data_IF_326304148281
#
_entry.id   IF_326304148281
#
_cell.length_a   1.000
_cell.length_b   1.000
_cell.length_c   1.000
_cell.angle_alpha   90.00
_cell.angle_beta   90.00
_cell.angle_gamma   90.00
#
_symmetry.space_group_name_H-M   'P 1'
#
loop_
_entity.id
_entity.type
_entity.pdbx_description
1 polymer ?
#
# COMPACT_ATOMS: atom_id res chain seq x y z
N UNK A 1 -13.30 46.43 31.00
CA UNK A 1 -13.29 45.32 31.58
C UNK A 1 -14.15 43.88 30.48
N UNK A 2 -14.32 44.49 29.29
CA UNK A 2 -14.75 43.51 28.19
C UNK A 2 -13.33 42.95 27.39
N UNK A 3 -12.39 43.49 27.11
CA UNK A 3 -11.52 43.24 25.82
C UNK A 3 -10.48 41.99 26.88
N UNK A 4 -10.63 41.43 28.19
CA UNK A 4 -9.57 40.40 28.82
C UNK A 4 -10.81 39.25 28.25
N UNK A 5 -11.97 39.06 27.92
CA UNK A 5 -12.62 37.44 28.16
C UNK A 5 -12.61 37.39 26.53
N UNK A 6 -12.42 38.47 25.32
CA UNK A 6 -12.27 37.67 24.11
C UNK A 6 -10.89 37.33 23.91
N UNK A 7 -9.95 37.39 24.57
CA UNK A 7 -8.66 36.61 24.43
C UNK A 7 -8.57 35.44 25.36
N UNK A 8 -9.53 34.98 26.38
CA UNK A 8 -9.38 33.47 27.07
C UNK A 8 -10.31 32.87 25.63
N UNK A 9 -11.19 33.13 25.46
CA UNK A 9 -12.19 32.41 24.37
C UNK A 9 -11.30 31.57 23.20
N UNK A 10 -10.02 32.83 22.30
CA UNK A 10 -9.30 32.90 21.43
C UNK A 10 -8.29 32.05 21.61
N UNK A 11 -7.89 31.54 23.06
CA UNK A 11 -6.68 30.67 23.37
C UNK A 11 -7.51 29.47 23.85
N UNK A 12 -8.88 28.97 23.67
CA UNK A 12 -9.20 27.50 24.03
C UNK A 12 -9.56 27.07 22.85
N UNK A 13 -9.65 27.68 21.49
CA UNK A 13 -9.87 27.73 20.31
C UNK A 13 -8.88 26.79 19.93
N UNK A 14 -7.58 26.97 20.19
CA UNK A 14 -6.13 26.57 19.47
C UNK A 14 -5.41 25.21 19.83
N UNK A 15 -6.06 24.73 21.04
CA UNK A 15 -5.81 23.50 21.97
C UNK A 15 -6.57 22.49 21.85
N UNK A 16 -7.25 22.42 20.26
CA UNK A 16 -7.38 21.10 19.93
C UNK A 16 -6.14 20.83 18.75
N UNK A 17 -5.37 20.57 19.66
CA UNK A 17 -4.21 19.78 18.10
C UNK A 17 -4.74 18.56 18.10
N UNK A 18 -5.58 18.23 17.24
CA UNK A 18 -5.65 16.94 16.17
C UNK A 18 -4.39 16.33 17.18
N UNK A 19 -4.59 15.34 18.16
CA UNK A 19 -3.83 14.27 17.98
C UNK A 19 -4.58 13.28 17.23
N UNK A 20 -4.22 13.24 15.76
CA UNK A 20 -4.11 12.04 15.12
C UNK A 20 -3.49 11.33 15.55
N UNK A 21 -3.91 10.47 16.64
CA UNK A 21 -3.27 9.25 16.99
C UNK A 21 -3.37 8.53 16.02
N UNK A 22 -2.37 8.28 15.30
CA UNK A 22 -2.37 7.68 13.98
C UNK A 22 -2.92 6.23 14.43
N UNK A 23 -3.80 5.41 14.47
CA UNK A 23 -4.53 4.07 14.80
C UNK A 23 -3.30 3.02 13.99
N UNK A 24 -2.01 3.05 14.37
CA UNK A 24 -1.36 2.09 14.37
C UNK A 24 -1.97 0.46 14.17
N UNK A 25 -3.68 -0.03 14.54
CA UNK A 25 -3.90 -0.84 14.85
C UNK A 25 -4.93 -1.07 13.36
N UNK A 26 -4.61 -1.99 12.56
CA UNK A 26 -5.38 -2.45 11.65
C UNK A 26 -6.00 -4.02 11.51
N UNK A 27 -6.95 -3.94 10.66
CA UNK A 27 -7.73 -5.52 11.11
C UNK A 27 -6.85 -6.19 9.66
N UNK A 28 -6.62 -7.34 9.97
CA UNK A 28 -5.78 -8.21 8.44
C UNK A 28 -6.98 -9.60 7.94
N UNK A 29 -7.14 -9.70 6.74
CA UNK A 29 -7.60 -10.75 5.77
C UNK A 29 -6.43 -11.88 5.76
N UNK A 30 -6.12 -13.06 6.19
CA UNK A 30 -5.19 -13.94 5.77
C UNK A 30 -6.36 -15.64 5.08
N UNK A 31 -5.76 -15.59 3.87
CA UNK A 31 -6.36 -17.00 2.90
C UNK A 31 -4.90 -18.20 2.80
N UNK A 32 -5.59 -19.28 3.11
CA UNK A 32 -4.65 -19.95 2.33
C UNK A 32 -4.56 -19.78 1.00
N UNK A 33 -5.29 -19.93 0.36
CA UNK A 33 -5.32 -19.73 -1.43
C UNK A 33 -6.33 -18.26 -1.47
N UNK A 34 -5.57 -16.73 -1.34
CA UNK A 34 -6.27 -15.62 -1.73
C UNK A 34 -6.86 -16.24 -2.91
N UNK A 35 -6.37 -16.35 -4.37
CA UNK A 35 -6.74 -16.47 -5.38
C UNK A 35 -7.78 -17.38 -5.93
N UNK A 36 -8.30 -17.70 -5.08
CA UNK A 36 -9.61 -18.93 -4.93
C UNK A 36 -10.98 -17.72 -4.69
N UNK A 37 -11.11 -16.95 -4.14
CA UNK A 37 -12.07 -15.72 -3.77
C UNK A 37 -12.14 -15.06 -5.15
N UNK A 38 -13.15 -14.65 -5.16
CA UNK A 38 -13.70 -13.39 -6.25
C UNK A 38 -13.29 -12.03 -5.73
N UNK A 39 -12.05 -12.07 -6.09
CA UNK A 39 -11.48 -10.80 -6.24
C UNK A 39 -11.23 -9.65 -7.28
N UNK A 40 -11.98 -8.27 -7.25
CA UNK A 40 -11.44 -7.17 -8.15
C UNK A 40 -10.59 -6.18 -7.99
N UNK A 41 -9.99 -6.09 -9.08
CA UNK A 41 -8.72 -4.10 -8.74
C UNK A 41 -9.90 -3.28 -8.14
N UNK A 42 -9.28 -2.46 -8.16
CA UNK A 42 -9.21 -0.68 -7.73
C UNK A 42 -10.50 0.00 -8.15
N UNK A 43 -10.23 -0.63 -9.69
CA UNK A 43 -11.51 -0.23 -11.08
C UNK A 43 -13.08 -1.23 -10.75
N UNK A 44 -13.05 -2.59 -9.87
CA UNK A 44 -13.97 -2.83 -9.68
C UNK A 44 -14.31 -3.89 -10.70
N UNK A 45 -12.92 -4.03 -11.33
CA UNK A 45 -12.87 -5.16 -12.05
C UNK A 45 -12.19 -6.83 -12.28
N UNK A 46 -12.80 -8.12 -12.75
CA UNK A 46 -12.11 -8.92 -12.22
C UNK A 46 -10.73 -9.08 -12.86
N UNK A 47 -9.91 -9.40 -11.50
CA UNK A 47 -8.24 -9.65 -11.78
C UNK A 47 -8.77 -10.92 -12.57
N UNK A 48 -7.35 -10.64 -13.49
CA UNK A 48 -6.68 -11.87 -14.36
C UNK A 48 -6.20 -13.22 -14.01
N UNK A 49 -6.01 -14.06 -14.20
CA UNK A 49 -5.55 -15.63 -14.32
C UNK A 49 -3.79 -15.13 -14.03
N UNK A 50 -3.02 -14.29 -14.76
CA UNK A 50 -1.91 -14.00 -14.32
C UNK A 50 -1.64 -13.74 -13.13
N UNK A 51 -2.59 -11.99 -13.19
CA UNK A 51 -2.40 -11.30 -12.16
C UNK A 51 -2.17 -12.12 -10.43
N UNK A 52 -3.52 -12.89 -10.51
CA UNK A 52 -4.19 -14.08 -9.62
C UNK A 52 -2.48 -14.60 -9.08
N UNK A 53 -1.41 -15.38 -9.52
CA UNK A 53 -0.34 -15.99 -9.56
C UNK A 53 0.93 -15.16 -8.79
N UNK A 54 0.40 -13.71 -8.73
CA UNK A 54 1.10 -12.84 -7.41
C UNK A 54 0.48 -13.19 -6.09
N UNK A 55 -0.28 -13.42 -6.00
CA UNK A 55 -1.21 -13.46 -4.74
C UNK A 55 -0.90 -14.90 -4.03
N UNK A 56 -0.05 -15.12 -2.93
CA UNK A 56 0.91 -15.88 -2.33
C UNK A 56 -0.55 -16.40 -1.41
N UNK A 57 0.04 -17.67 -1.03
CA UNK A 57 -0.38 -18.27 0.27
C UNK A 57 -0.40 -17.73 1.72
N UNK A 58 -1.20 -17.29 2.41
CA UNK A 58 -1.22 -16.79 3.41
C UNK A 58 -0.71 -15.30 3.98
N UNK A 59 -0.67 -14.66 2.29
CA UNK A 59 -0.49 -13.75 2.37
C UNK A 59 -1.41 -12.48 3.12
N UNK A 60 -1.33 -11.64 3.80
CA UNK A 60 -2.12 -10.77 4.80
C UNK A 60 -2.44 -9.69 3.54
N UNK A 61 -3.33 -9.39 4.29
CA UNK A 61 -4.36 -8.23 3.05
C UNK A 61 -4.54 -7.46 4.41
N UNK A 62 -4.38 -5.95 3.93
CA UNK A 62 -4.86 -5.30 5.34
C UNK A 62 -6.44 -4.76 4.93
N UNK A 63 -7.17 -5.05 5.85
CA UNK A 63 -8.62 -4.49 5.83
C UNK A 63 -8.64 -3.06 5.90
N UNK A 64 -9.42 -2.42 4.79
CA UNK A 64 -9.87 -0.60 4.89
C UNK A 64 -11.28 -0.65 5.44
N UNK A 65 -12.14 -1.54 4.84
CA UNK A 65 -14.03 -1.58 5.02
C UNK A 65 -14.39 -3.12 4.96
N UNK A 66 -14.67 -3.43 5.80
CA UNK A 66 -15.22 -4.73 5.97
C UNK A 66 -16.32 -4.83 4.90
N UNK A 67 -17.19 -3.81 5.11
CA UNK A 67 -18.61 -4.18 4.42
C UNK A 67 -18.57 -2.79 3.85
N UNK A 68 -18.94 -2.61 2.34
CA UNK A 68 -18.63 -1.84 1.47
C UNK A 68 -19.63 -2.73 0.06
N UNK A 69 -20.38 -1.25 -0.05
CA UNK A 69 -21.15 -1.50 -1.68
C UNK A 69 -20.12 -0.85 -2.63
N UNK A 70 -20.27 -2.08 -3.98
CA UNK A 70 -19.57 -1.61 -5.52
C UNK A 70 -20.47 -0.62 -5.83
N UNK A 71 -19.99 -0.24 -7.16
CA UNK A 71 -20.04 1.45 -7.89
C UNK A 71 -21.78 0.88 -8.30
N UNK A 72 -22.54 -0.07 -8.32
CA UNK A 72 -23.88 -0.81 -8.51
C UNK A 72 -24.39 -0.58 -7.30
N UNK A 73 -24.04 0.18 -6.15
CA UNK A 73 -24.87 0.18 -4.66
C UNK A 73 -25.56 -1.06 -4.40
N UNK A 74 -25.52 -2.26 -5.33
CA UNK A 74 -26.10 -3.94 -4.98
C UNK A 74 -24.51 -4.44 -4.41
N UNK A 75 -23.96 -4.97 -5.08
CA UNK A 75 -23.03 -5.88 -4.77
C UNK A 75 -21.81 -5.67 -3.93
N UNK A 76 -21.96 -5.63 -2.40
CA UNK A 76 -21.01 -6.33 -1.09
C UNK A 76 -20.00 -6.46 -1.97
N UNK A 77 -18.72 -6.11 -0.68
CA UNK A 77 -17.33 -6.62 -0.85
C UNK A 77 -16.54 -5.84 0.88
N UNK A 78 -15.56 -6.45 0.96
CA UNK A 78 -14.95 -6.02 1.58
C UNK A 78 -13.57 -5.49 0.51
N UNK A 79 -13.35 -4.57 1.51
CA UNK A 79 -12.54 -3.54 0.47
C UNK A 79 -10.95 -3.86 1.63
N UNK A 80 -9.54 -3.94 0.95
CA UNK A 80 -8.72 -4.20 1.29
C UNK A 80 -7.55 -3.71 0.74
N UNK A 81 -5.95 -3.55 1.17
CA UNK A 81 -4.64 -3.00 0.51
C UNK A 81 -3.49 -4.53 0.73
N UNK A 82 -3.35 -4.55 -0.54
CA UNK A 82 -2.09 -5.43 -0.36
C UNK A 82 -1.17 -4.89 -1.43
N UNK A 83 0.29 -5.22 -0.96
CA UNK A 83 1.05 -3.82 -1.63
C UNK A 83 1.08 -2.92 -1.91
N UNK A 84 0.31 -1.81 -1.56
CA UNK A 84 -0.18 -0.28 -1.35
C UNK A 84 -1.25 -0.61 -2.23
N UNK A 85 -1.72 -1.22 -2.99
CA UNK A 85 -3.05 -1.42 -4.53
C UNK A 85 -4.31 -1.86 -3.50
N UNK A 86 -5.44 -0.83 -3.61
CA UNK A 86 -6.71 -1.57 -3.56
C UNK A 86 -7.03 -2.41 -4.12
N UNK A 87 -8.24 -3.28 -3.27
CA UNK A 87 -8.47 -4.69 -4.21
C UNK A 87 -9.98 -4.93 -3.14
N UNK A 88 -11.28 -5.07 -4.12
CA UNK A 88 -12.42 -6.19 -3.68
C UNK A 88 -12.60 -7.49 -3.17
N UNK A 89 -12.31 -8.36 -2.12
CA UNK A 89 -13.31 -9.65 -1.99
C UNK A 89 -14.74 -9.24 -1.99
N UNK A 90 -15.61 -9.90 -3.11
CA UNK A 90 -16.51 -9.39 -3.03
C UNK A 90 -17.66 -10.37 -1.85
N UNK A 91 -18.28 -10.17 -1.55
CA UNK A 91 -19.19 -10.89 -0.45
C UNK A 91 -20.50 -11.10 -1.24
N UNK A 92 -21.56 -12.23 -0.60
CA UNK A 92 -22.40 -12.78 -0.58
C UNK A 92 -23.74 -11.97 0.00
N UNK A 93 -25.04 -12.83 0.02
CA UNK A 93 -25.78 -11.95 1.05
C UNK A 93 -25.61 -11.77 2.52
N UNK A 94 -25.24 -12.81 2.87
CA UNK A 94 -25.23 -13.23 4.51
C UNK A 94 -23.51 -12.90 4.89
N UNK A 95 -23.24 -11.85 3.86
CA UNK A 95 -21.81 -11.30 4.66
C UNK A 95 -20.59 -11.73 4.49
N UNK A 96 -20.72 -13.48 3.87
CA UNK A 96 -19.49 -14.11 3.55
C UNK A 96 -18.65 -14.25 1.85
N UNK A 97 -17.40 -13.63 2.37
CA UNK A 97 -16.64 -13.96 0.97
C UNK A 97 -17.03 -15.01 -0.14
N UNK A 98 -17.23 -14.78 -1.18
CA UNK A 98 -17.58 -15.88 -1.99
C UNK A 98 -15.91 -16.13 -2.33
N UNK A 99 -16.06 -17.58 -2.37
CA UNK A 99 -15.24 -18.78 -3.19
C UNK A 99 -15.68 -19.77 -3.68
N UNK A 100 -14.59 -20.16 -4.65
CA UNK A 100 -14.86 -21.03 -5.97
C UNK A 100 -14.72 -22.13 -5.24
N UNK A 101 -13.70 -22.06 -4.08
CA UNK A 101 -13.65 -23.73 -3.11
C UNK A 101 -14.50 -23.46 -1.71
N UNK A 102 -14.93 -24.31 -1.21
CA UNK A 102 -16.22 -24.10 -0.37
C UNK A 102 -15.22 -24.31 1.07
N UNK A 103 -13.93 -24.58 1.27
CA UNK A 103 -13.13 -25.17 2.21
C UNK A 103 -11.82 -24.76 2.31
N UNK A 104 -11.49 -23.19 1.74
CA UNK A 104 -10.58 -22.76 1.72
C UNK A 104 -10.06 -21.98 3.38
N UNK A 105 -9.35 -22.03 4.09
CA UNK A 105 -8.94 -21.41 5.05
C UNK A 105 -8.74 -19.76 5.26
N UNK A 106 -9.30 -19.23 6.12
CA UNK A 106 -9.13 -17.76 5.80
C UNK A 106 -9.45 -17.24 7.43
N UNK A 107 -9.26 -16.65 7.56
CA UNK A 107 -9.19 -16.00 9.08
C UNK A 107 -9.66 -14.68 8.77
N UNK A 108 -10.10 -13.64 9.27
CA UNK A 108 -10.13 -11.92 9.56
C UNK A 108 -9.33 -12.29 11.13
N UNK A 109 -8.49 -11.31 11.25
CA UNK A 109 -7.55 -10.78 12.82
C UNK A 109 -7.68 -9.52 12.94
N UNK A 110 -8.72 -9.14 13.59
CA UNK A 110 -8.54 -7.83 14.12
C UNK A 110 -7.55 -6.89 15.55
N UNK A 111 -7.77 -5.69 15.63
CA UNK A 111 -6.70 -5.04 15.95
C UNK A 111 -5.05 -5.52 16.24
N UNK A 112 -4.47 -5.46 15.26
CA UNK A 112 -3.20 -5.82 15.47
C UNK A 112 -2.66 -4.42 14.66
N UNK A 113 -1.15 -4.26 15.81
CA UNK A 113 -0.78 -3.64 15.45
C UNK A 113 0.66 -3.76 14.42
N UNK A 114 0.48 -2.37 13.58
CA UNK A 114 1.47 -2.92 11.95
C UNK A 114 2.79 -2.80 12.14
N UNK A 115 3.46 -3.52 12.18
CA UNK A 115 4.64 -4.00 12.13
C UNK A 115 5.92 -3.78 11.03
N UNK A 116 6.56 -3.00 10.32
CA UNK A 116 7.36 -3.18 9.01
C UNK A 116 9.29 -3.68 9.47
N UNK A 117 9.17 -4.50 10.73
CA UNK A 117 10.31 -4.83 11.25
C UNK A 117 11.08 -6.09 10.62
N UNK A 118 12.33 -6.05 10.66
CA UNK A 118 13.10 -7.80 10.36
C UNK A 118 13.74 -7.99 11.67
N UNK A 119 13.37 -9.14 11.64
CA UNK A 119 13.86 -10.04 12.65
C UNK A 119 14.96 -11.30 12.92
N UNK A 120 15.72 -11.35 13.18
CA UNK A 120 16.75 -12.45 13.01
C UNK A 120 16.32 -13.33 14.14
N UNK A 121 16.71 -15.09 13.98
CA UNK A 121 16.68 -15.77 14.84
C UNK A 121 17.86 -15.95 15.89
N UNK A 122 17.98 -16.06 16.96
CA UNK A 122 19.37 -15.81 17.71
C UNK A 122 19.82 -17.47 17.65
N UNK A 123 18.29 -18.10 18.13
CA UNK A 123 18.88 -19.54 18.86
C UNK A 123 18.22 -20.91 18.14
N UNK A 124 18.65 -21.60 17.63
CA UNK A 124 18.28 -22.95 17.07
C UNK A 124 17.33 -23.34 17.98
N UNK A 125 16.19 -23.25 16.99
CA UNK A 125 14.86 -24.40 17.09
C UNK A 125 14.05 -23.41 18.71
N UNK A 126 14.34 -22.15 18.77
CA UNK A 126 13.84 -21.62 20.16
C UNK A 126 12.14 -21.36 19.09
N UNK A 127 12.24 -20.86 18.00
CA UNK A 127 11.01 -19.98 17.85
C UNK A 127 10.59 -21.42 16.50
N UNK A 128 8.81 -21.32 16.71
CA UNK A 128 7.87 -22.70 16.42
C UNK A 128 7.14 -21.12 15.50
N UNK A 129 7.32 -21.53 13.83
CA UNK A 129 6.68 -21.26 12.87
C UNK A 129 5.47 -22.02 12.37
N UNK A 130 3.99 -21.53 12.27
CA UNK A 130 3.04 -22.01 11.77
C UNK A 130 2.40 -21.28 11.20
N UNK A 131 1.24 -22.23 9.86
CA UNK A 131 0.74 -21.08 8.84
C UNK A 131 -0.85 -20.84 9.85
N UNK A 132 -1.27 -21.11 10.46
CA UNK A 132 -2.51 -20.92 11.13
C UNK A 132 -2.27 -20.52 12.60
N UNK A 133 -3.23 -19.31 13.11
CA UNK A 133 -3.08 -18.60 14.39
C UNK A 133 -2.97 -19.83 15.56
N UNK A 134 -2.51 -19.16 16.76
CA UNK A 134 -1.61 -20.21 18.10
C UNK A 134 -2.68 -20.64 18.45
N UNK A 135 -4.07 -20.35 18.38
CA UNK A 135 -5.48 -20.65 19.22
C UNK A 135 -6.47 -21.69 18.19
N UNK A 136 -5.80 -22.04 16.90
CA UNK A 136 -6.16 -23.07 16.35
C UNK A 136 -5.13 -24.60 15.86
N UNK A 137 -5.93 -26.02 16.38
CA UNK A 137 -4.79 -26.93 16.04
C UNK A 137 -5.58 -27.50 14.46
N UNK A 138 -4.44 -27.46 13.80
CA UNK A 138 -4.74 -28.39 12.76
C UNK A 138 -3.71 -29.38 12.18
N UNK A 139 -3.88 -30.42 12.52
CA UNK A 139 -2.88 -31.68 11.57
C UNK A 139 -2.51 -31.54 9.83
N UNK A 140 -3.34 -31.01 9.66
CA UNK A 140 -3.09 -30.35 7.80
C UNK A 140 -1.95 -29.44 7.77
N UNK A 141 -1.40 -28.92 8.57
CA UNK A 141 -0.65 -27.38 8.50
C UNK A 141 0.95 -27.58 9.20
N UNK A 142 2.02 -28.00 8.34
CA UNK A 142 3.07 -28.07 9.04
C UNK A 142 3.63 -26.88 10.43
N UNK A 143 4.18 -27.59 11.69
CA UNK A 143 4.77 -26.60 12.28
C UNK A 143 6.10 -26.90 12.12
N UNK A 144 7.07 -26.09 11.96
CA UNK A 144 8.45 -26.00 11.80
C UNK A 144 9.27 -24.94 12.67
N UNK A 145 10.63 -25.67 13.49
CA UNK A 145 10.96 -25.26 14.37
C UNK A 145 12.22 -23.98 13.16
N UNK A 146 12.52 -22.87 13.78
CA UNK A 146 13.06 -22.15 12.79
C UNK A 146 14.26 -22.41 13.39
N UNK A 147 15.78 -22.02 12.52
CA UNK A 147 17.08 -22.29 12.68
C UNK A 147 17.47 -21.00 12.78
N UNK A 148 18.69 -20.78 13.46
CA UNK A 148 19.62 -19.31 13.95
C UNK A 148 20.09 -19.24 12.55
N UNK A 149 19.89 -17.87 12.68
CA UNK A 149 19.90 -16.44 11.31
C UNK A 149 19.08 -16.42 10.62
N UNK A 150 17.97 -17.24 10.94
CA UNK A 150 16.66 -17.38 9.47
C UNK A 150 16.25 -15.75 9.84
N UNK A 151 16.05 -15.03 9.38
CA UNK A 151 15.67 -13.95 8.93
C UNK A 151 14.70 -13.63 8.24
N UNK A 152 13.32 -12.78 9.00
CA UNK A 152 11.63 -12.22 9.04
C UNK A 152 11.46 -10.95 8.74
N UNK A 153 10.41 -10.89 7.92
CA UNK A 153 10.07 -9.54 8.45
C UNK A 153 8.75 -10.03 9.11
N UNK A 154 8.67 -9.12 10.17
CA UNK A 154 6.78 -9.02 10.90
C UNK A 154 6.36 -7.91 10.07
N UNK A 155 4.95 -7.94 9.88
CA UNK A 155 4.37 -7.41 8.99
C UNK A 155 3.08 -6.38 10.06
N UNK A 156 2.67 -7.83 10.98
CA UNK A 156 2.15 -7.21 12.00
C UNK A 156 2.24 -8.29 13.21
N UNK A 157 1.81 -7.37 14.75
CA UNK A 157 1.46 -8.19 15.78
C UNK A 157 -0.19 -8.42 16.54
N UNK A 158 -0.50 -9.34 16.61
CA UNK A 158 -1.70 -9.42 17.07
C UNK A 158 -1.51 -10.59 18.80
N UNK A 159 -1.72 -9.37 20.08
CA UNK A 159 -1.30 -9.99 21.02
C UNK A 159 0.21 -10.31 21.56
N UNK A 160 0.66 -11.40 21.46
CA UNK A 160 1.96 -11.92 21.88
C UNK A 160 2.50 -12.45 20.58
N UNK A 161 1.87 -12.71 19.31
CA UNK A 161 2.57 -13.33 18.26
C UNK A 161 2.39 -12.54 17.42
N UNK A 162 3.82 -13.07 16.59
CA UNK A 162 3.79 -12.12 15.19
C UNK A 162 3.13 -12.90 14.17
N UNK A 163 3.12 -11.78 12.95
CA UNK A 163 2.67 -12.42 11.55
C UNK A 163 4.01 -12.22 11.01
N UNK A 164 4.62 -13.03 10.06
CA UNK A 164 5.74 -13.02 9.62
C UNK A 164 5.72 -13.65 8.09
N UNK A 165 7.14 -13.07 7.31
CA UNK A 165 7.44 -13.63 6.16
C UNK A 165 8.97 -13.92 6.22
N UNK A 166 8.74 -15.10 6.02
CA UNK A 166 10.46 -15.98 5.37
C UNK A 166 11.28 -15.29 4.85
N UNK A 167 12.41 -14.50 4.56
CA UNK A 167 13.25 -13.86 3.81
C UNK A 167 13.79 -15.17 2.82
N UNK A 168 14.10 -16.37 3.03
CA UNK A 168 15.03 -17.08 2.62
C UNK A 168 13.87 -18.11 1.88
N UNK A 169 14.25 -17.81 0.22
CA UNK A 169 13.64 -18.51 -0.75
C UNK A 169 12.13 -18.18 -0.75
N UNK A 170 11.26 -18.83 -1.51
CA UNK A 170 9.98 -18.56 -1.56
C UNK A 170 9.26 -18.16 -0.69
N UNK A 171 8.47 -17.14 -0.95
CA UNK A 171 7.81 -15.85 0.08
C UNK A 171 6.51 -16.71 0.72
N UNK A 172 7.28 -17.22 2.20
CA UNK A 172 6.36 -18.27 2.53
C UNK A 172 5.69 -17.52 4.18
N UNK A 173 4.61 -17.24 4.13
CA UNK A 173 3.95 -16.21 5.24
C UNK A 173 3.23 -17.44 6.83
N UNK A 174 3.74 -16.88 8.30
CA UNK A 174 2.98 -17.40 9.06
C UNK A 174 2.89 -17.01 10.12
N UNK A 175 2.73 -17.70 11.00
CA UNK A 175 2.88 -16.92 12.75
C UNK A 175 4.15 -17.56 13.36
N UNK A 176 4.80 -16.73 14.44
CA UNK A 176 5.88 -16.90 15.45
C UNK A 176 4.90 -16.62 16.96
N UNK A 177 5.85 -17.24 17.33
CA UNK A 177 5.47 -16.96 19.22
C UNK A 177 6.86 -16.87 20.03
N UNK A 178 7.45 -16.24 20.13
CA UNK A 178 8.51 -15.73 20.29
C UNK A 178 8.42 -16.49 22.14
N UNK A 179 9.02 -17.51 22.28
CA UNK A 179 9.25 -17.91 23.66
C UNK A 179 10.52 -17.11 24.36
N UNK A 180 10.15 -15.62 24.80
CA UNK A 180 10.85 -15.01 25.79
C UNK A 180 11.86 -14.15 24.78
N UNK A 181 12.13 -12.84 25.51
CA UNK A 181 12.64 -11.45 24.92
C UNK A 181 14.39 -11.77 24.24
N UNK A 182 14.84 -13.52 24.70
CA UNK A 182 16.31 -13.88 23.97
C UNK A 182 15.81 -14.51 22.45
N UNK A 183 15.16 -14.89 21.79
CA UNK A 183 14.81 -15.47 20.92
C UNK A 183 14.43 -14.53 19.81
N UNK A 184 13.97 -13.60 19.31
CA UNK A 184 14.24 -12.31 18.66
C UNK A 184 15.25 -11.53 18.45
N UNK A 185 16.31 -11.19 17.86
CA UNK A 185 17.10 -9.84 17.52
C UNK A 185 15.96 -9.21 16.28
N UNK A 186 15.73 -7.92 16.60
CA UNK A 186 15.39 -6.38 15.86
C UNK A 186 16.98 -6.62 15.72
N UNK A 187 16.62 -6.86 13.98
CA UNK A 187 17.86 -6.75 12.97
C UNK A 187 17.53 -5.01 12.87
N UNK A 188 18.96 -4.34 13.67
CA UNK A 188 19.09 -3.00 13.02
C UNK A 188 19.60 -2.52 11.75
N UNK A 189 18.35 -3.37 10.90
CA UNK A 189 18.49 -2.31 9.79
C UNK A 189 17.86 -1.33 9.43
N UNK A 190 17.73 -0.90 9.94
CA UNK A 190 17.69 0.43 10.07
C UNK A 190 18.31 1.06 8.48
N UNK A 191 20.11 0.79 8.13
CA UNK A 191 20.54 1.11 7.26
C UNK A 191 21.55 -0.28 6.88
N UNK A 192 21.04 -1.31 5.91
CA UNK A 192 21.85 -2.31 5.40
C UNK A 192 20.91 -2.72 4.22
N UNK A 193 20.19 -2.02 3.35
CA UNK A 193 20.19 -1.88 2.07
C UNK A 193 19.97 -0.73 1.71
N UNK A 194 20.54 1.04 2.04
CA UNK A 194 20.72 1.91 1.23
C UNK A 194 22.28 1.67 0.09
N UNK A 195 22.23 0.42 -0.38
CA UNK A 195 22.30 0.81 -1.61
C UNK A 195 21.36 1.90 -1.97
N UNK A 196 21.16 3.13 -2.63
CA UNK A 196 20.08 4.17 -2.75
C UNK A 196 19.79 3.37 -4.05
N UNK A 197 18.16 2.95 -3.66
CA UNK A 197 17.58 1.79 -4.63
C UNK A 197 17.23 3.22 -5.88
N UNK A 198 17.73 3.88 -6.75
CA UNK A 198 18.27 4.81 -6.86
C UNK A 198 17.09 4.14 -8.09
N UNK A 199 16.40 4.60 -8.87
CA UNK A 199 15.55 4.46 -10.08
C UNK A 199 16.57 4.41 -11.37
N UNK A 200 16.13 3.40 -11.75
CA UNK A 200 17.32 2.90 -12.99
C UNK A 200 16.90 3.76 -14.10
N UNK A 201 17.98 4.33 -14.58
CA UNK A 201 18.45 5.59 -15.22
C UNK A 201 17.03 5.74 -16.58
N UNK A 202 17.01 4.28 -17.28
CA UNK A 202 16.39 3.50 -18.43
C UNK A 202 14.98 4.28 -17.78
N UNK A 203 14.64 4.16 -16.85
CA UNK A 203 12.71 4.59 -16.28
C UNK A 203 12.97 5.69 -16.09
N UNK A 204 13.56 6.67 -15.50
CA UNK A 204 13.88 8.20 -15.83
C UNK A 204 14.09 8.64 -17.12
N UNK A 205 14.73 8.28 -18.29
CA UNK A 205 14.69 8.87 -19.56
C UNK A 205 13.23 8.95 -19.70
N UNK A 206 12.41 7.78 -19.39
CA UNK A 206 11.16 7.14 -20.38
C UNK A 206 10.33 7.99 -19.59
N UNK A 207 10.61 8.48 -18.38
CA UNK A 207 9.82 9.51 -18.12
C UNK A 207 9.97 10.82 -18.06
N UNK A 208 11.00 11.48 -18.27
CA UNK A 208 11.44 12.29 -19.19
C UNK A 208 11.15 12.57 -20.45
N UNK A 209 11.12 11.65 -21.45
CA UNK A 209 10.23 11.42 -22.51
C UNK A 209 8.82 12.03 -22.81
N UNK A 210 8.02 11.17 -21.64
CA UNK A 210 6.63 11.38 -21.34
C UNK A 210 6.43 13.03 -21.32
N UNK A 211 7.32 13.69 -20.29
CA UNK A 211 6.97 14.99 -20.12
C UNK A 211 7.20 15.94 -20.73
N UNK A 212 8.44 15.96 -21.70
CA UNK A 212 8.56 16.86 -22.71
C UNK A 212 7.09 16.59 -23.90
N UNK A 213 7.12 15.39 -23.87
CA UNK A 213 5.87 15.01 -25.05
C UNK A 213 4.67 15.55 -24.68
N UNK A 214 4.28 15.65 -23.59
CA UNK A 214 2.88 16.58 -23.14
C UNK A 214 3.14 17.94 -22.95
N UNK A 215 4.59 18.79 -22.18
CA UNK A 215 4.41 19.95 -22.16
C UNK A 215 4.42 20.48 -23.93
N UNK A 216 4.81 19.75 -25.07
CA UNK A 216 4.88 20.16 -25.94
C UNK A 216 3.39 19.81 -26.71
N UNK A 217 2.50 19.01 -26.26
CA UNK A 217 1.08 18.99 -26.52
C UNK A 217 0.39 20.35 -25.93
N UNK A 218 0.87 20.28 -24.54
CA UNK A 218 0.13 22.07 -24.50
C UNK A 218 0.23 23.13 -24.49
N UNK A 219 1.98 23.18 -24.86
CA UNK A 219 2.06 24.10 -25.84
C UNK A 219 1.66 24.62 -27.16
N UNK A 220 1.53 23.53 -27.67
CA UNK A 220 0.86 23.74 -29.39
C UNK A 220 -1.07 23.77 -29.02
N UNK A 221 -1.75 23.50 -28.17
CA UNK A 221 -2.56 23.44 -28.09
C UNK A 221 -3.20 25.11 -27.45
N UNK A 222 -2.34 25.36 -26.41
CA UNK A 222 -2.76 26.64 -25.96
C UNK A 222 -2.14 27.68 -26.80
N UNK A 223 -1.54 27.79 -27.89
CA UNK A 223 -0.90 28.81 -28.69
C UNK A 223 -2.06 28.63 -29.23
N UNK A 224 -2.83 27.58 -29.91
CA UNK A 224 -4.06 27.76 -30.97
C UNK A 224 -5.53 28.01 -29.95
N UNK A 225 -5.13 28.04 -29.22
CA UNK A 225 -6.46 28.67 -28.17
C UNK A 225 -6.36 30.12 -27.97
N UNK A 226 -4.86 30.58 -27.23
CA UNK A 226 -4.62 31.53 -27.33
C UNK A 226 -5.02 32.78 -28.20
N UNK A 227 -4.27 32.01 -29.84
CA UNK A 227 -4.67 32.61 -30.72
C UNK A 227 -6.28 32.87 -31.10
N UNK A 228 -7.17 31.61 -31.13
CA UNK A 228 -8.82 32.13 -31.35
C UNK A 228 -9.24 32.90 -30.41
N UNK A 229 -8.86 32.76 -29.07
CA UNK A 229 -9.45 33.39 -28.04
C UNK A 229 -8.80 34.97 -27.89
N UNK A 230 -7.66 35.63 -28.57
CA UNK A 230 -7.38 36.73 -28.39
C UNK A 230 -6.78 36.64 -26.74
N UNK A 231 -6.06 35.79 -26.24
CA UNK A 231 -5.66 35.65 -24.71
C UNK A 231 -4.17 35.47 -25.11
N UNK A 232 -3.77 35.56 -23.74
CA UNK A 232 -2.15 35.23 -23.28
C UNK A 232 -2.20 34.65 -22.37
N UNK A 233 -2.78 33.29 -22.11
CA UNK A 233 -2.10 32.42 -20.52
C UNK A 233 -1.27 31.39 -21.27
N UNK A 234 -0.36 31.53 -20.03
CA UNK A 234 0.89 30.37 -20.10
C UNK A 234 -0.05 29.09 -20.19
N UNK A 235 0.25 28.28 -20.82
CA UNK A 235 0.54 26.46 -20.65
C UNK A 235 0.53 26.07 -19.66
N UNK A 236 0.14 25.00 -19.08
CA UNK A 236 0.56 24.04 -18.49
C UNK A 236 1.89 23.37 -18.24
N UNK A 237 2.54 22.92 -17.25
CA UNK A 237 4.14 22.20 -17.85
C UNK A 237 4.09 21.78 -16.56
N UNK A 238 4.75 20.02 -17.02
CA UNK A 238 5.38 19.70 -16.12
C UNK A 238 6.98 19.91 -15.62
N UNK A 239 6.86 19.93 -14.20
CA UNK A 239 8.66 19.77 -13.65
C UNK A 239 8.70 18.31 -13.26
N UNK A 240 9.86 18.20 -12.96
CA UNK A 240 10.22 16.67 -12.72
C UNK A 240 11.46 17.56 -11.70
N UNK A 241 11.40 17.16 -10.23
CA UNK A 241 12.59 17.00 -9.41
C UNK A 241 12.78 15.92 -9.16
N UNK A 242 14.32 15.14 -8.69
CA UNK A 242 14.61 14.33 -7.99
C UNK A 242 15.09 14.26 -7.01
N UNK A 243 14.88 13.92 -5.88
CA UNK A 243 15.56 13.67 -4.61
C UNK A 243 15.98 12.42 -3.77
N UNK A 244 16.02 12.26 -2.75
CA UNK A 244 16.44 10.88 -1.98
C UNK A 244 15.55 10.35 -1.45
N UNK A 245 14.20 10.67 -1.40
CA UNK A 245 12.98 10.02 -1.24
C UNK A 245 11.91 9.30 -2.62
N UNK A 246 12.99 10.02 -3.74
CA UNK A 246 12.16 9.58 -5.08
C UNK A 246 12.11 10.66 -5.79
N UNK A 247 11.17 10.45 -7.10
CA UNK A 247 10.82 11.77 -7.93
C UNK A 247 9.42 12.46 -7.78
N UNK A 248 9.53 13.38 -8.29
CA UNK A 248 8.18 14.13 -7.91
C UNK A 248 8.16 15.24 -9.11
N UNK A 249 7.01 14.67 -10.08
CA UNK A 249 6.36 15.49 -10.90
C UNK A 249 5.43 16.40 -10.43
N UNK A 250 5.60 17.49 -11.05
CA UNK A 250 4.62 18.36 -10.47
C UNK A 250 4.44 19.61 -12.03
N UNK A 251 2.65 19.70 -12.00
CA UNK A 251 1.55 20.33 -12.84
C UNK A 251 2.19 21.81 -12.42
N UNK A 252 2.48 22.44 -12.91
CA UNK A 252 2.51 24.40 -13.13
C UNK A 252 1.98 25.00 -13.87
N UNK A 253 1.05 25.94 -13.58
CA UNK A 253 0.34 27.14 -14.21
C UNK A 253 -0.94 26.52 -14.32
N UNK A 254 -1.57 25.78 -13.30
CA UNK A 254 -3.17 25.55 -13.15
C UNK A 254 -3.74 25.66 -12.08
N UNK A 255 -4.58 25.81 -12.16
CA UNK A 255 -5.63 25.54 -10.99
C UNK A 255 -5.86 24.03 -10.99
N UNK A 256 -5.32 23.21 -9.91
CA UNK A 256 -5.56 21.63 -10.03
C UNK A 256 -6.89 20.76 -10.08
N UNK A 257 -7.95 21.83 -9.63
CA UNK A 257 -9.55 21.27 -9.67
C UNK A 257 -9.79 21.13 -11.47
N UNK A 258 -9.30 21.98 -12.12
CA UNK A 258 -9.81 21.71 -13.58
C UNK A 258 -8.66 21.03 -14.58
N UNK A 259 -7.74 19.97 -13.85
CA UNK A 259 -6.78 19.40 -14.46
C UNK A 259 -6.75 18.22 -14.51
N UNK A 260 -7.99 17.68 -12.92
CA UNK A 260 -7.54 16.18 -12.46
C UNK A 260 -7.89 15.06 -13.89
N UNK A 261 -8.45 15.11 -14.25
CA UNK A 261 -8.65 14.17 -15.86
C UNK A 261 -7.49 14.33 -16.33
N UNK A 262 -6.64 14.89 -16.34
CA UNK A 262 -5.45 14.99 -17.07
C UNK A 262 -4.02 14.62 -16.45
N UNK A 263 -4.39 15.11 -14.99
CA UNK A 263 -3.21 14.44 -14.60
C UNK A 263 -3.69 13.11 -13.94
N UNK A 264 -4.54 12.11 -13.96
CA UNK A 264 -5.23 11.02 -13.92
C UNK A 264 -5.00 10.23 -15.13
N UNK A 265 -4.87 10.83 -16.29
CA UNK A 265 -4.44 10.25 -17.44
C UNK A 265 -2.85 10.54 -17.32
N UNK A 266 -1.71 11.18 -17.19
CA UNK A 266 -0.54 11.29 -17.01
C UNK A 266 0.13 10.38 -15.83
N UNK A 267 -0.55 10.06 -14.59
CA UNK A 267 -0.10 8.98 -13.99
C UNK A 267 -0.74 7.82 -14.49
N UNK A 268 -1.34 7.20 -15.28
CA UNK A 268 -1.75 6.03 -15.57
C UNK A 268 -0.43 5.87 -16.47
N UNK A 269 -0.17 6.96 -17.05
CA UNK A 269 1.25 6.64 -18.36
C UNK A 269 2.74 6.27 -17.26
N UNK A 270 2.65 7.13 -16.59
CA UNK A 270 4.14 6.89 -15.50
C UNK A 270 3.84 5.55 -14.94
N UNK A 271 2.67 5.51 -14.38
CA UNK A 271 2.11 4.06 -13.77
C UNK A 271 2.74 2.66 -14.88
N UNK A 272 2.30 3.04 -15.51
CA UNK A 272 2.65 2.04 -16.82
C UNK A 272 4.52 2.24 -17.00
N UNK A 273 4.92 2.97 -16.96
CA UNK A 273 6.34 2.42 -17.14
C UNK A 273 7.14 1.93 -15.89
N UNK A 274 6.41 1.97 -14.56
CA UNK A 274 7.04 1.55 -13.50
C UNK A 274 6.06 0.52 -13.39
N UNK A 275 5.29 0.06 -14.26
CA UNK A 275 4.92 -1.79 -14.05
C UNK A 275 5.63 -2.46 -13.62
N UNK A 276 5.82 -3.65 -12.96
CA UNK A 276 6.50 -4.28 -12.46
C UNK A 276 7.44 -3.82 -11.58
N UNK A 277 7.80 -2.47 -11.54
CA UNK A 277 9.26 -1.84 -10.49
C UNK A 277 8.56 -2.20 -8.99
N UNK A 278 9.30 -2.01 -8.38
CA UNK A 278 9.28 -1.68 -6.46
C UNK A 278 8.96 -0.45 -6.14
N UNK A 279 8.54 0.57 -7.31
CA UNK A 279 8.35 1.73 -6.81
C UNK A 279 6.65 2.30 -7.43
N UNK A 280 6.55 2.42 -5.91
CA UNK A 280 4.92 2.99 -5.88
C UNK A 280 4.98 4.44 -6.77
N UNK A 281 3.94 4.64 -8.06
CA UNK A 281 3.58 6.24 -8.15
C UNK A 281 2.36 6.77 -7.21
N UNK A 282 2.48 7.51 -6.47
CA UNK A 282 1.27 8.25 -6.49
C UNK A 282 0.39 9.70 -6.67
N UNK A 283 -0.68 9.90 -6.71
CA UNK A 283 -0.66 11.54 -7.65
C UNK A 283 -1.46 12.06 -5.98
N UNK A 284 -1.40 13.35 -5.84
CA UNK A 284 -1.63 13.96 -4.79
C UNK A 284 -1.63 15.80 -5.48
N UNK A 285 -3.01 15.91 -5.99
CA UNK A 285 -3.25 17.22 -6.20
C UNK A 285 -2.52 17.08 -8.02
N UNK A 286 -1.61 18.36 -8.00
CA UNK A 286 -1.08 18.66 -8.72
C UNK A 286 0.44 18.05 -9.01
N UNK A 287 0.71 16.90 -8.09
CA UNK A 287 2.13 16.58 -8.04
C UNK A 287 1.45 15.05 -8.71
N UNK A 288 2.93 14.29 -8.69
CA UNK A 288 2.79 12.71 -9.44
C UNK A 288 4.03 12.68 -8.05
N UNK A 289 3.72 11.46 -7.32
CA UNK A 289 5.05 10.88 -6.47
C UNK A 289 5.85 9.34 -7.26
N UNK A 290 7.31 9.38 -7.45
CA UNK A 290 7.53 8.18 -7.18
C UNK A 290 8.35 7.31 -6.29
N UNK A 291 8.32 7.12 -5.78
CA UNK A 291 8.51 6.93 -4.13
C UNK A 291 9.68 5.76 -4.24
N UNK A 292 11.06 5.87 -3.69
CA UNK A 292 12.22 5.09 -3.41
C UNK A 292 11.60 4.75 -1.84
N UNK A 293 11.45 3.10 -1.81
CA UNK A 293 10.68 2.18 -0.36
C UNK A 293 12.36 2.49 0.57
#
# INVERSE_FOLDING_TARGET
MKIYIFKIILLFIITIKLSAQTDNNASFFIAENPADYEILNRYQQKISSSDKKLFHKFTPWKIIEENTLLSDQFTKAMKVEFEGKQYFFTLNDLGKLLSRENNTLSHIINNCSILEQTFSIIQNKAVLFRKIPFNEESKKYNRTYLEKGTQLKAHFQNKNNYFVQLQSGKRDFGWISPQGRLSLKKSNTENADTASIKIDDTLLRQVYSKIEKANKVYTQLYKKLNASYNQNRPAPFWSMESNIKGVVLQLQNVPPEKFEKSINYFTNEIEAIFAGSSFPVYSTGTAIEIMVK
#
